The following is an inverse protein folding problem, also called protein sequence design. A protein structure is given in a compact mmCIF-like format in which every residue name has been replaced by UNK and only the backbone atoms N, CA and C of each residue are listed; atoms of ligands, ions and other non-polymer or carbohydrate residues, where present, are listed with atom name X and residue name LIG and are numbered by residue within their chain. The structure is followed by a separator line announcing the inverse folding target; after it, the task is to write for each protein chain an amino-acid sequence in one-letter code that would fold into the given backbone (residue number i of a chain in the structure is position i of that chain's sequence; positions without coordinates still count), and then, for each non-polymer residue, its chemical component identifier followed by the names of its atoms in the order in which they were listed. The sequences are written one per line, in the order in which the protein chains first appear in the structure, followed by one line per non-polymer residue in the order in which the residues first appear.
data_IF_744874195561
#
_entry.id   IF_744874195561
#
_cell.length_a   1.000
_cell.length_b   1.000
_cell.length_c   1.000
_cell.angle_alpha   90.00
_cell.angle_beta   90.00
_cell.angle_gamma   90.00
#
_symmetry.space_group_name_H-M   'P 1'
#
loop_
_entity.id
_entity.type
_entity.pdbx_description
1 polymer ?
#
# COMPACT_ATOMS: atom_id res chain seq x y z
N UNK A 1 13.22 -4.70 3.43
CA UNK A 1 12.55 -4.11 2.55
C UNK A 1 14.07 -4.01 1.41
N UNK A 2 14.30 -3.10 1.16
CA UNK A 2 15.39 -2.09 0.30
C UNK A 2 16.06 -3.41 -0.18
N UNK A 3 16.75 -4.51 0.53
CA UNK A 3 17.74 -4.94 0.37
C UNK A 3 17.45 -6.33 -0.15
N UNK A 4 16.34 -6.94 0.60
CA UNK A 4 15.51 -7.82 0.13
C UNK A 4 14.65 -7.55 -1.37
N UNK A 5 14.07 -6.18 -1.66
CA UNK A 5 14.03 -6.02 -3.02
C UNK A 5 15.56 -6.21 -4.23
N UNK A 6 16.62 -6.27 -3.73
CA UNK A 6 17.43 -6.48 -4.38
C UNK A 6 18.13 -4.84 -4.61
N UNK A 7 18.07 -4.19 -3.96
CA UNK A 7 18.95 -2.70 -4.19
C UNK A 7 19.14 -2.55 -2.74
N UNK A 8 20.96 -2.51 -2.63
CA UNK A 8 21.57 -1.69 -1.59
C UNK A 8 21.05 -0.45 -1.20
N UNK A 9 20.87 -0.54 0.27
CA UNK A 9 20.60 0.61 1.36
C UNK A 9 21.57 1.66 0.69
N UNK A 10 22.85 2.11 0.42
CA UNK A 10 23.99 3.00 -0.13
C UNK A 10 23.25 3.55 -1.61
N UNK A 11 22.12 2.74 -2.29
CA UNK A 11 21.78 3.15 -4.03
C UNK A 11 21.36 4.61 -3.33
N UNK A 12 21.54 5.58 -4.43
CA UNK A 12 21.09 6.98 -4.85
C UNK A 12 20.22 6.65 -5.81
N UNK A 13 18.94 6.50 -5.68
CA UNK A 13 17.24 6.19 -6.95
C UNK A 13 17.52 7.89 -7.14
N UNK A 14 17.67 8.67 -7.98
CA UNK A 14 17.29 9.51 -8.81
C UNK A 14 15.76 9.11 -8.89
N UNK A 15 14.46 9.98 -8.91
CA UNK A 15 13.43 9.64 -9.97
C UNK A 15 12.14 8.94 -9.30
N UNK A 16 12.39 7.76 -7.83
CA UNK A 16 11.82 6.35 -7.17
C UNK A 16 11.67 6.73 -5.94
N UNK A 17 10.73 6.29 -4.83
CA UNK A 17 10.80 6.13 -3.62
C UNK A 17 10.09 4.82 -3.44
N UNK A 18 10.94 4.27 -2.66
CA UNK A 18 10.04 2.95 -1.87
C UNK A 18 8.86 3.14 -1.12
N UNK A 19 7.98 2.31 -1.59
CA UNK A 19 6.24 2.63 -0.46
C UNK A 19 6.30 1.40 -0.09
N UNK A 20 5.69 1.60 1.10
CA UNK A 20 5.02 0.67 1.95
C UNK A 20 3.44 0.33 1.08
N UNK A 21 2.99 -0.87 0.85
CA UNK A 21 1.69 -1.36 0.18
C UNK A 21 0.50 -1.41 1.35
N UNK A 22 1.06 -2.21 2.34
CA UNK A 22 0.40 -1.73 3.71
C UNK A 22 1.17 -0.67 4.79
N UNK A 23 0.88 0.44 4.99
CA UNK A 23 1.93 1.71 5.49
C UNK A 23 2.63 1.16 7.20
N UNK A 24 3.48 1.33 7.16
CA UNK A 24 4.28 1.25 8.34
C UNK A 24 3.24 1.76 9.73
N UNK A 25 2.40 2.90 9.43
CA UNK A 25 1.26 3.56 10.10
C UNK A 25 0.28 2.68 10.69
N UNK A 26 0.21 1.43 10.14
CA UNK A 26 -0.99 0.18 10.06
C UNK A 26 -0.40 -0.67 11.64
N UNK A 27 1.05 -0.66 11.73
CA UNK A 27 1.79 -1.96 13.01
C UNK A 27 1.12 -1.89 13.91
N UNK A 28 0.58 -1.48 14.86
CA UNK A 28 -0.59 -1.39 15.73
C UNK A 28 -1.89 -1.68 15.30
N UNK A 29 -2.14 -2.18 13.93
CA UNK A 29 -3.49 -2.83 13.64
C UNK A 29 -3.62 -4.08 14.12
N UNK A 30 -4.92 -4.10 15.18
CA UNK A 30 -4.99 -5.85 15.72
C UNK A 30 -4.74 -7.01 14.68
N UNK A 31 -5.37 -6.87 13.37
CA UNK A 31 -5.12 -8.21 12.42
C UNK A 31 -3.94 -8.33 12.20
N UNK A 32 -2.95 -7.00 12.02
CA UNK A 32 -1.52 -7.34 11.29
C UNK A 32 -0.82 -7.89 12.64
N UNK A 33 -1.10 -7.37 14.01
CA UNK A 33 -0.47 -7.99 15.18
C UNK A 33 -1.14 -9.34 14.97
N UNK A 34 -2.35 -9.93 14.80
CA UNK A 34 -2.54 -11.52 14.69
C UNK A 34 -1.67 -12.13 14.05
N UNK A 35 -1.52 -11.99 13.02
CA UNK A 35 -0.46 -12.52 11.44
C UNK A 35 0.28 -12.49 11.96
N UNK A 36 1.18 -11.47 12.76
CA UNK A 36 2.81 -11.39 12.61
C UNK A 36 3.08 -10.91 11.41
N UNK A 37 2.55 -10.14 10.98
CA UNK A 37 2.76 -9.41 9.49
C UNK A 37 4.21 -8.63 9.43
N UNK A 38 5.43 -9.07 8.67
CA UNK A 38 6.75 -8.19 8.60
C UNK A 38 5.97 -6.93 7.49
N UNK A 39 6.03 -5.50 8.03
CA UNK A 39 5.54 -4.58 7.64
C UNK A 39 7.24 -4.09 6.29
N UNK A 40 8.12 -4.42 6.71
CA UNK A 40 9.35 -4.23 6.45
C UNK A 40 9.99 -5.38 5.18
N UNK A 41 8.61 -6.29 5.15
CA UNK A 41 8.98 -7.23 3.73
C UNK A 41 9.38 -6.90 2.52
N UNK A 42 10.05 -7.17 1.49
CA UNK A 42 9.55 -6.83 0.15
C UNK A 42 8.48 -7.02 -0.57
N UNK A 43 7.72 -7.87 -0.21
CA UNK A 43 6.37 -8.18 -0.61
C UNK A 43 5.26 -7.23 -0.22
N UNK A 44 5.85 -6.27 0.99
CA UNK A 44 5.34 -5.29 1.02
C UNK A 44 5.30 -4.66 0.77
N UNK A 45 6.82 -3.97 -0.34
CA UNK A 45 6.96 -2.66 -1.20
C UNK A 45 6.67 -2.74 -2.80
N UNK A 46 6.64 -1.26 -2.92
CA UNK A 46 6.23 -0.86 -4.59
C UNK A 46 7.55 0.39 -4.68
N UNK A 47 8.25 0.29 -5.54
CA UNK A 47 8.69 1.50 -6.08
C UNK A 47 7.97 2.61 -7.00
N UNK A 48 7.80 3.66 -6.64
CA UNK A 48 6.73 4.53 -7.62
C UNK A 48 7.66 5.78 -7.71
N UNK A 49 7.70 6.48 -8.62
CA UNK A 49 8.31 7.44 -9.12
C UNK A 49 7.41 8.82 -8.23
N UNK A 50 8.63 9.44 -7.95
CA UNK A 50 8.40 10.73 -6.96
C UNK A 50 7.92 11.84 -8.31
N UNK A 51 7.10 12.73 -7.72
CA UNK A 51 6.45 13.46 -8.32
C UNK A 51 6.96 14.06 -9.55
N UNK A 52 7.30 14.44 -10.47
CA UNK A 52 7.98 14.63 -11.46
C UNK A 52 6.80 15.31 -13.15
N UNK A 53 7.40 16.09 -14.05
CA UNK A 53 6.74 16.44 -15.58
C UNK A 53 6.20 15.14 -16.09
N UNK A 54 6.94 14.33 -16.01
CA UNK A 54 6.89 13.11 -17.25
C UNK A 54 5.91 12.66 -17.18
N UNK A 55 5.61 11.64 -17.81
CA UNK A 55 3.74 10.83 -17.97
C UNK A 55 4.50 9.52 -17.16
N UNK A 56 3.84 9.18 -15.94
CA UNK A 56 3.86 7.90 -15.19
C UNK A 56 2.28 6.53 -15.41
N UNK A 57 2.37 5.45 -15.60
CA UNK A 57 1.37 4.58 -15.76
C UNK A 57 1.11 4.39 -14.17
N UNK A 58 1.99 4.76 -13.39
CA UNK A 58 2.08 4.35 -12.26
C UNK A 58 1.69 5.45 -11.08
N UNK A 59 1.35 5.04 -9.78
CA UNK A 59 1.04 6.61 -8.67
C UNK A 59 2.51 6.64 -8.56
N UNK A 60 2.36 7.93 -8.02
CA UNK A 60 3.37 9.25 -7.58
C UNK A 60 3.71 8.85 -6.05
N UNK A 61 5.15 9.05 -5.24
CA UNK A 61 5.00 8.99 -4.13
C UNK A 61 5.80 10.03 -3.77
N UNK A 62 6.01 10.41 -2.88
CA UNK A 62 7.07 11.50 -2.29
C UNK A 62 6.57 11.50 -0.84
N UNK A 63 6.74 11.21 0.20
CA UNK A 63 6.50 11.10 1.73
C UNK A 63 4.86 10.34 2.28
N UNK A 64 4.96 10.64 3.50
CA UNK A 64 3.74 10.85 3.72
C UNK A 64 2.10 11.29 2.84
N UNK A 65 1.08 10.22 2.91
CA UNK A 65 -0.07 10.34 2.29
C UNK A 65 -1.15 9.69 2.94
N UNK A 66 -1.82 11.09 3.36
CA UNK A 66 -3.20 10.36 4.72
C UNK A 66 -4.32 10.14 3.88
N UNK A 67 -4.64 10.27 2.74
CA UNK A 67 -5.24 9.42 2.09
C UNK A 67 -5.25 8.55 1.74
N UNK A 68 -4.31 7.67 1.35
CA UNK A 68 -3.87 6.46 1.30
C UNK A 68 -3.83 5.34 2.87
N UNK A 69 -3.01 6.31 3.51
CA UNK A 69 -3.36 5.26 4.87
C UNK A 69 -4.34 5.38 5.80
N UNK A 70 -6.03 6.54 5.25
CA UNK A 70 -7.00 6.01 5.88
C UNK A 70 -7.87 4.96 5.06
N UNK A 71 -7.41 4.66 3.81
CA UNK A 71 -7.99 3.92 3.01
C UNK A 71 -7.72 2.75 3.18
N UNK A 72 -6.22 2.02 4.00
CA UNK A 72 -5.80 0.92 4.47
C UNK A 72 -6.36 0.83 5.48
N UNK A 73 -6.03 1.35 6.50
CA UNK A 73 -6.89 1.61 7.57
C UNK A 73 -8.74 1.16 7.72
N UNK A 74 -9.21 1.72 7.05
CA UNK A 74 -10.49 1.46 6.88
C UNK A 74 -10.84 -0.13 6.18
N UNK A 75 -10.34 -0.43 4.97
CA UNK A 75 -9.93 -1.52 4.72
C UNK A 75 -9.46 -2.68 5.50
N UNK A 76 -8.83 -2.61 6.15
CA UNK A 76 -8.20 -3.51 7.44
C UNK A 76 -9.44 -3.55 8.78
N UNK A 77 -9.99 -2.60 8.94
CA UNK A 77 -11.15 -2.24 9.54
C UNK A 77 -12.20 -3.16 9.78
N UNK A 78 -12.22 -3.76 8.54
CA UNK A 78 -13.54 -4.15 7.71
C UNK A 78 -13.10 -5.78 7.91
N UNK A 79 -12.17 -5.85 8.47
CA UNK A 79 -11.45 -7.62 8.81
C UNK A 79 -12.18 -8.15 9.86
N UNK A 80 -12.90 -9.32 9.63
CA UNK A 80 -13.22 -9.98 11.56
C UNK A 80 -12.01 -10.34 12.09
N UNK A 81 -11.35 -9.72 13.07
CA UNK A 81 -10.21 -10.27 13.70
C UNK A 81 -10.07 -11.46 14.47
N UNK A 82 -11.65 -12.30 14.71
CA UNK A 82 -11.60 -13.30 15.36
C UNK A 82 -11.57 -14.40 14.82
N UNK A 83 -11.87 -14.60 13.37
CA UNK A 83 -11.17 -15.43 12.09
C UNK A 83 -10.22 -16.17 12.58
N UNK A 84 -10.01 -17.29 11.88
CA UNK A 84 -8.26 -17.69 12.37
C UNK A 84 -7.38 -17.00 10.94
N UNK A 85 -6.32 -17.36 11.95
CA UNK A 85 -5.03 -17.07 11.08
C UNK A 85 -4.90 -17.08 9.74
N UNK A 86 -5.08 -18.10 9.36
CA UNK A 86 -4.94 -18.72 7.65
C UNK A 86 -6.12 -17.65 6.94
N UNK A 87 -7.51 -17.59 7.60
CA UNK A 87 -8.19 -16.75 6.74
C UNK A 87 -7.69 -15.14 6.80
N UNK A 88 -7.39 -14.65 7.61
CA UNK A 88 -6.82 -13.22 8.07
C UNK A 88 -5.74 -12.99 7.19
N UNK A 89 -4.88 -14.08 7.08
CA UNK A 89 -3.57 -13.92 6.14
C UNK A 89 -4.29 -13.57 4.29
N UNK A 90 -5.08 -14.35 4.31
CA UNK A 90 -5.45 -14.74 3.28
C UNK A 90 -5.95 -13.26 2.49
N UNK A 91 -7.07 -12.49 3.41
CA UNK A 91 -7.83 -11.20 3.68
C UNK A 91 -6.80 -9.95 2.92
N UNK A 92 -5.76 -10.10 4.00
CA UNK A 92 -4.86 -9.21 4.09
C UNK A 92 -3.67 -9.22 2.84
N UNK A 93 -3.10 -10.51 2.53
CA UNK A 93 -2.91 -11.21 1.39
C UNK A 93 -3.57 -10.46 -0.07
N UNK A 94 -4.83 -10.50 -0.63
CA UNK A 94 -5.98 -9.82 -1.10
C UNK A 94 -6.28 -8.80 -0.97
N UNK A 95 -6.30 -7.91 -0.01
CA UNK A 95 -6.01 -6.81 0.22
C UNK A 95 -4.97 -5.85 -0.37
N UNK A 96 -3.58 -6.31 0.26
CA UNK A 96 -2.08 -5.59 -0.27
C UNK A 96 -2.13 -5.57 -1.90
N UNK A 97 -2.54 -6.83 -2.36
CA UNK A 97 -2.41 -7.12 -4.02
C UNK A 97 -3.83 -6.35 -4.31
N UNK A 98 -4.50 -6.03 -3.98
CA UNK A 98 -5.38 -5.18 -5.22
C UNK A 98 -5.09 -3.63 -4.33
N UNK A 99 -4.49 -3.36 -3.66
CA UNK A 99 -3.78 -1.73 -3.28
C UNK A 99 -2.34 -2.13 -4.03
N UNK A 100 -1.80 -2.82 -4.49
CA UNK A 100 -0.46 -2.38 -5.32
C UNK A 100 -0.97 -2.79 -6.65
N UNK A 101 -1.91 -3.14 -7.45
CA UNK A 101 -2.34 -3.42 -8.90
C UNK A 101 -2.82 -1.68 -8.73
N UNK A 102 -3.74 -1.41 -8.04
CA UNK A 102 -4.48 0.08 -8.12
C UNK A 102 -3.13 0.98 -7.92
N UNK A 103 -2.31 0.84 -7.27
CA UNK A 103 -0.84 2.06 -7.33
C UNK A 103 -0.24 1.71 -8.61
N UNK A 104 -0.14 0.45 -9.34
CA UNK A 104 0.64 0.23 -10.26
C UNK A 104 -0.65 0.84 -12.24
N UNK A 105 -1.65 1.01 -11.70
CA UNK A 105 -2.78 1.73 -12.91
C UNK A 105 -2.55 3.40 -12.43
N UNK A 106 -1.79 3.91 -11.45
CA UNK A 106 -1.90 5.30 -11.47
C UNK A 106 -2.72 6.06 -10.87
N UNK A 107 -3.71 5.01 -9.60
CA UNK A 107 -4.39 6.15 -8.64
C UNK A 107 -3.76 6.94 -7.83
N UNK A 108 -4.03 8.01 -7.80
CA UNK A 108 -2.97 8.94 -7.26
C UNK A 108 -3.56 8.57 -5.23
N UNK A 109 -2.18 9.18 -4.69
CA UNK A 109 -2.29 9.06 -3.26
C UNK A 109 -2.69 10.52 -2.48
N UNK A 110 -2.44 11.06 -3.42
CA UNK A 110 -2.70 12.55 -2.48
C UNK A 110 -3.54 13.16 -2.95
N UNK A 111 -4.35 13.88 -1.90
CA UNK A 111 -5.52 15.10 -2.12
C UNK A 111 -5.24 16.29 -3.42
N UNK A 112 -3.76 16.74 -4.36
CA UNK A 112 -3.58 17.71 -5.17
C UNK A 112 -3.92 16.50 -6.77
N UNK A 113 -3.53 15.54 -6.19
CA UNK A 113 -4.00 14.39 -7.47
C UNK A 113 -5.01 13.89 -7.53
N UNK A 114 -5.67 14.41 -6.77
CA UNK A 114 -7.44 13.77 -6.72
C UNK A 114 -7.74 12.51 -6.22
N UNK A 115 -6.71 11.95 -5.23
CA UNK A 115 -7.32 10.85 -3.92
C UNK A 115 -8.54 11.33 -2.99
N UNK A 116 -9.38 10.88 -3.01
CA UNK A 116 -10.06 11.17 -2.03
C UNK A 116 -10.39 9.17 -1.67
N UNK A 117 -10.70 9.02 -0.40
CA UNK A 117 -11.32 7.65 0.08
C UNK A 117 -12.00 7.21 -0.44
N UNK A 118 -13.62 8.38 -1.04
CA UNK A 118 -14.27 7.78 -2.16
C UNK A 118 -14.08 6.97 -2.99
N UNK A 119 -13.03 7.78 -3.40
CA UNK A 119 -12.43 7.28 -5.19
C UNK A 119 -11.51 5.57 -4.81
N UNK A 120 -10.85 5.93 -3.82
CA UNK A 120 -10.05 4.60 -3.90
C UNK A 120 -11.14 3.46 -3.16
N UNK A 121 -11.86 3.76 -2.08
CA UNK A 121 -13.14 2.49 -1.69
C UNK A 121 -13.92 2.09 -3.23
N UNK A 122 -13.99 3.14 -3.84
CA UNK A 122 -15.17 2.91 -4.92
C UNK A 122 -14.09 1.85 -6.14
N UNK A 123 -13.12 2.08 -6.23
CA UNK A 123 -11.87 1.30 -6.73
C UNK A 123 -11.62 0.08 -6.64
N UNK A 124 -11.54 -0.01 -5.26
CA UNK A 124 -11.17 -1.34 -4.49
C UNK A 124 -12.76 -2.26 -4.70
N UNK A 125 -13.89 -1.81 -4.20
CA UNK A 125 -14.79 -2.44 -4.82
C UNK A 125 -15.49 -3.43 -6.07
N UNK A 126 -14.79 -2.41 -7.37
CA UNK A 126 -14.93 -3.07 -8.54
C UNK A 126 -13.50 -4.21 -8.86
N UNK A 127 -12.71 -4.43 -8.01
CA UNK A 127 -12.04 -5.62 -7.48
C UNK A 127 -12.58 -6.78 -7.12
N UNK A 128 -13.54 -7.00 -5.96
CA UNK A 128 -14.14 -7.85 -5.69
C UNK A 128 -15.36 -7.95 -5.72
N UNK A 129 -15.95 -8.03 -7.26
CA UNK A 129 -16.67 -8.28 -8.36
C UNK A 129 -15.89 -9.16 -9.34
#
# INVERSE_FOLDING_TARGET
MLEEMGVKRSTKWSGYQAQHIIPAEMASHPVLQKIGMNLDDASNGIFLRVPDDMVSSMSRHRGYHSVYNEVVKRELDKIDVNQSIDVLEKQVFKLQQNLKYLQQKGLPLYPHQGASVELWERQLNKLEK
#
